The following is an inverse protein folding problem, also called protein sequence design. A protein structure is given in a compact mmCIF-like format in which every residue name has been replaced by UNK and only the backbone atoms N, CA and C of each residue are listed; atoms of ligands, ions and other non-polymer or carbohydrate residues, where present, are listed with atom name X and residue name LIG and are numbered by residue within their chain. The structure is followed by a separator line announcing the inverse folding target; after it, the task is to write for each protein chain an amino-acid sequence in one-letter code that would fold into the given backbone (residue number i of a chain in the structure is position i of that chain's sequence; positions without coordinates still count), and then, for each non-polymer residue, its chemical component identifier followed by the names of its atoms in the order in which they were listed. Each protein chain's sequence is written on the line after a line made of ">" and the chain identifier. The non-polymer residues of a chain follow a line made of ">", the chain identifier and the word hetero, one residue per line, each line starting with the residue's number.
data_IF_145220663496
#
_entry.id   IF_145220663496
#
_cell.length_a   1.000
_cell.length_b   1.000
_cell.length_c   1.000
_cell.angle_alpha   90.00
_cell.angle_beta   90.00
_cell.angle_gamma   90.00
#
_symmetry.space_group_name_H-M   'P 1'
#
loop_
_entity.id
_entity.type
_entity.pdbx_description
1 polymer ?
#
# COMPACT_ATOMS: atom_id res chain seq x y z
N UNK A 1 20.93 -74.00 5.02
CA UNK A 1 19.79 -72.80 4.92
C UNK A 1 20.70 -71.63 4.28
N UNK A 2 20.74 -71.67 3.28
CA UNK A 2 21.41 -70.13 2.74
C UNK A 2 20.57 -68.70 2.23
N UNK A 3 20.78 -67.72 3.06
CA UNK A 3 19.91 -66.68 3.46
C UNK A 3 20.56 -65.79 1.99
N UNK A 4 19.43 -65.39 1.41
CA UNK A 4 19.63 -64.56 -0.06
C UNK A 4 19.72 -62.98 0.46
N UNK A 5 20.91 -62.24 0.17
CA UNK A 5 20.99 -60.41 0.29
C UNK A 5 20.24 -60.13 -0.56
N UNK A 6 19.73 -59.69 -0.77
CA UNK A 6 18.71 -58.67 -1.48
C UNK A 6 19.69 -57.64 -1.70
N UNK A 7 20.00 -57.10 -2.99
CA UNK A 7 20.71 -55.90 -3.00
C UNK A 7 19.92 -54.95 -3.42
N UNK A 8 19.81 -54.49 -2.36
CA UNK A 8 18.73 -52.77 -2.55
C UNK A 8 20.21 -52.07 -3.22
N UNK A 9 19.42 -51.81 -5.11
CA UNK A 9 20.29 -50.78 -5.76
C UNK A 9 20.16 -49.95 -4.97
N UNK A 10 21.46 -48.79 -4.72
CA UNK A 10 21.43 -47.47 -4.88
C UNK A 10 20.81 -46.89 -5.98
N UNK A 11 19.61 -45.92 -5.08
CA UNK A 11 19.12 -45.72 -6.31
C UNK A 11 20.18 -44.28 -6.61
N UNK A 12 21.03 -44.01 -7.69
CA UNK A 12 21.95 -43.27 -8.35
C UNK A 12 21.30 -41.30 -7.71
N UNK A 13 21.77 -40.52 -7.16
CA UNK A 13 21.45 -39.36 -6.85
C UNK A 13 21.66 -38.52 -8.10
N UNK A 14 20.82 -38.40 -8.97
CA UNK A 14 21.07 -37.39 -10.39
C UNK A 14 21.32 -36.39 -10.05
N UNK A 15 22.42 -35.40 -9.74
CA UNK A 15 23.12 -34.36 -9.61
C UNK A 15 22.18 -33.05 -11.01
N UNK A 16 22.12 -32.23 -10.33
CA UNK A 16 21.42 -31.06 -11.22
C UNK A 16 22.83 -31.07 -12.77
N UNK A 17 22.65 -30.44 -13.97
CA UNK A 17 23.71 -30.25 -14.67
C UNK A 17 23.80 -28.44 -14.62
N UNK A 18 25.05 -28.32 -14.96
CA UNK A 18 25.09 -26.59 -15.19
C UNK A 18 24.69 -25.93 -15.96
N UNK A 19 24.10 -26.44 -17.04
CA UNK A 19 23.34 -25.71 -18.01
C UNK A 19 22.24 -25.94 -17.46
N UNK A 20 21.12 -26.78 -16.42
CA UNK A 20 20.23 -26.90 -16.22
C UNK A 20 19.74 -25.16 -15.07
N UNK A 21 20.87 -25.33 -14.31
CA UNK A 21 20.85 -24.10 -13.84
C UNK A 21 20.97 -22.92 -14.27
N UNK A 22 21.65 -22.92 -15.12
CA UNK A 22 22.11 -21.23 -15.97
C UNK A 22 20.94 -20.96 -16.95
N UNK A 23 19.71 -22.25 -17.23
CA UNK A 23 18.29 -22.01 -17.68
C UNK A 23 17.91 -21.74 -16.79
N UNK A 24 17.23 -22.27 -15.64
CA UNK A 24 16.37 -21.57 -14.50
C UNK A 24 16.77 -20.09 -14.22
N UNK A 25 18.26 -19.65 -13.46
CA UNK A 25 18.32 -18.66 -13.47
C UNK A 25 18.18 -17.58 -14.45
N UNK A 26 18.31 -17.72 -15.65
CA UNK A 26 17.75 -16.92 -16.93
C UNK A 26 16.26 -16.48 -16.87
N UNK A 27 15.39 -17.79 -16.46
CA UNK A 27 14.21 -17.78 -16.53
C UNK A 27 13.42 -16.89 -15.64
N UNK A 28 13.89 -16.80 -14.25
CA UNK A 28 13.98 -16.38 -13.05
C UNK A 28 14.60 -14.88 -13.52
N UNK A 29 15.40 -14.48 -14.11
CA UNK A 29 15.99 -13.11 -13.98
C UNK A 29 14.86 -12.35 -15.10
N UNK A 30 14.85 -13.09 -16.11
CA UNK A 30 13.25 -12.37 -17.31
C UNK A 30 11.97 -12.34 -16.41
N UNK A 31 11.58 -13.44 -15.44
CA UNK A 31 10.63 -13.15 -14.92
C UNK A 31 10.01 -11.87 -13.61
N UNK A 32 11.31 -11.85 -12.83
CA UNK A 32 11.84 -10.72 -11.92
C UNK A 32 11.96 -9.36 -12.31
N UNK A 33 12.45 -9.15 -13.64
CA UNK A 33 12.29 -8.11 -14.58
C UNK A 33 10.83 -7.81 -14.68
N UNK A 34 10.20 -8.57 -15.28
CA UNK A 34 8.46 -7.99 -15.28
C UNK A 34 7.87 -7.65 -14.06
N UNK A 35 7.95 -9.00 -13.25
CA UNK A 35 7.04 -8.94 -12.01
C UNK A 35 7.24 -7.63 -10.75
N UNK A 36 8.53 -7.26 -10.57
CA UNK A 36 9.04 -6.60 -9.85
C UNK A 36 8.53 -5.20 -9.95
N UNK A 37 8.62 -4.25 -11.62
CA UNK A 37 7.77 -2.85 -11.37
C UNK A 37 6.51 -3.25 -10.80
N UNK A 38 5.58 -4.34 -11.18
CA UNK A 38 3.82 -4.08 -11.20
C UNK A 38 3.77 -4.88 -9.40
N UNK A 39 4.42 -5.25 -8.69
CA UNK A 39 4.55 -5.87 -7.51
C UNK A 39 4.66 -4.11 -6.52
N UNK A 40 5.58 -3.09 -7.25
CA UNK A 40 5.76 -1.74 -7.02
C UNK A 40 4.58 -0.93 -6.65
N UNK A 41 4.02 -1.43 -8.04
CA UNK A 41 2.58 -0.45 -8.32
C UNK A 41 1.27 -0.69 -7.50
N UNK A 42 1.37 -2.23 -7.45
CA UNK A 42 0.70 -2.69 -6.19
C UNK A 42 0.44 -2.29 -5.17
N UNK A 43 2.04 -2.61 -4.35
CA UNK A 43 2.33 -2.47 -3.28
C UNK A 43 1.45 -0.79 -3.33
N UNK A 44 2.32 0.54 -3.82
CA UNK A 44 1.69 2.20 -3.74
C UNK A 44 0.23 2.10 -3.72
N UNK A 45 -0.48 1.64 -4.50
CA UNK A 45 -1.98 1.32 -4.56
C UNK A 45 -2.60 0.76 -3.93
N UNK A 46 -2.36 0.00 -2.80
CA UNK A 46 -2.41 -0.67 -1.32
C UNK A 46 -2.66 0.30 -0.52
N UNK A 47 -1.30 1.26 -0.52
CA UNK A 47 -1.48 1.68 0.54
C UNK A 47 -1.76 3.23 -0.09
N UNK A 48 -2.49 3.40 -1.05
CA UNK A 48 -3.17 4.39 -1.09
C UNK A 48 -4.32 4.15 -0.81
N UNK A 49 -4.93 2.87 -1.04
CA UNK A 49 -6.32 2.64 -0.61
C UNK A 49 -6.61 2.91 0.84
N UNK A 50 -5.47 2.35 1.83
CA UNK A 50 -5.54 2.24 3.52
C UNK A 50 -5.99 4.03 3.59
N UNK A 51 -4.73 4.63 3.52
CA UNK A 51 -5.30 6.17 3.89
C UNK A 51 -6.58 6.66 3.29
N UNK A 52 -6.89 6.61 1.87
CA UNK A 52 -8.27 6.98 1.61
C UNK A 52 -9.29 6.49 2.32
N UNK A 53 -9.10 5.10 2.83
CA UNK A 53 -10.29 5.12 4.14
C UNK A 53 -9.68 5.37 5.29
N UNK A 54 -8.83 5.72 5.75
CA UNK A 54 -8.48 6.93 6.82
C UNK A 54 -9.25 8.18 6.63
N UNK A 55 -9.27 8.78 5.74
CA UNK A 55 -9.48 10.10 5.27
C UNK A 55 -11.15 10.31 5.62
N UNK A 56 -11.76 9.48 4.59
CA UNK A 56 -13.11 9.30 4.74
C UNK A 56 -13.59 8.99 6.53
N UNK A 57 -12.70 8.13 6.87
CA UNK A 57 -13.43 7.97 8.11
C UNK A 57 -12.97 9.26 9.53
N UNK A 58 -12.50 9.68 9.08
CA UNK A 58 -11.99 11.16 9.17
C UNK A 58 -12.97 12.60 9.17
N UNK A 59 -13.29 12.60 7.57
CA UNK A 59 -14.21 13.48 7.62
C UNK A 59 -15.57 12.92 8.06
N UNK A 60 -15.93 11.76 8.64
CA UNK A 60 -17.50 11.28 8.97
C UNK A 60 -17.36 12.09 10.42
N UNK A 61 -16.04 12.04 10.64
CA UNK A 61 -15.86 12.09 12.24
C UNK A 61 -16.01 13.19 12.23
N UNK A 62 -15.39 14.62 11.23
CA UNK A 62 -15.28 15.68 11.48
C UNK A 62 -16.77 16.52 11.25
N UNK A 63 -17.73 15.73 10.55
CA UNK A 63 -19.05 15.67 10.24
C UNK A 63 -19.80 15.62 11.67
N UNK A 64 -20.08 14.70 11.98
CA UNK A 64 -20.16 14.43 13.37
C UNK A 64 -19.81 15.80 14.37
N UNK A 65 -18.75 16.16 14.68
CA UNK A 65 -18.17 17.19 15.44
C UNK A 65 -18.92 18.11 15.38
N UNK A 66 -18.79 18.65 13.55
CA UNK A 66 -19.69 19.82 13.72
C UNK A 66 -21.37 19.66 14.04
N UNK A 67 -22.24 18.70 13.77
CA UNK A 67 -23.28 18.27 14.30
C UNK A 67 -23.56 18.53 15.74
N UNK A 68 -22.03 18.33 16.33
CA UNK A 68 -22.50 19.49 18.01
C UNK A 68 -22.04 19.96 18.32
N UNK A 69 -21.09 20.96 17.78
CA UNK A 69 -20.34 22.34 18.03
C UNK A 69 -20.99 23.23 16.77
N UNK A 70 -21.64 23.01 16.14
CA UNK A 70 -22.04 24.00 15.14
C UNK A 70 -20.38 24.32 14.18
N UNK A 71 -19.19 23.78 14.47
CA UNK A 71 -18.14 24.14 13.86
C UNK A 71 -17.44 23.26 13.34
N UNK A 72 -16.24 23.18 12.40
CA UNK A 72 -14.97 22.60 12.29
C UNK A 72 -14.24 23.41 12.83
N UNK A 73 -13.91 23.91 13.36
CA UNK A 73 -12.82 24.88 14.32
C UNK A 73 -12.94 24.28 15.40
N UNK A 74 -11.50 23.72 15.76
CA UNK A 74 -10.93 22.99 16.91
C UNK A 74 -11.33 21.42 16.81
N UNK A 75 -11.48 20.90 15.87
CA UNK A 75 -11.27 19.76 15.41
C UNK A 75 -9.67 18.73 14.91
N UNK A 76 -9.57 17.84 15.61
CA UNK A 76 -8.29 17.44 15.39
C UNK A 76 -8.60 15.91 14.94
N UNK A 77 -7.40 15.52 14.06
CA UNK A 77 -7.40 14.13 13.46
C UNK A 77 -7.20 13.31 14.52
N UNK A 78 -7.74 11.82 14.87
CA UNK A 78 -7.55 11.08 15.85
C UNK A 78 -5.93 10.61 15.58
N UNK A 79 -5.32 10.08 14.29
CA UNK A 79 -3.81 10.33 13.87
C UNK A 79 -3.55 11.37 12.14
N UNK A 80 -2.19 11.47 12.51
CA UNK A 80 -2.09 12.89 11.64
C UNK A 80 -1.05 11.77 10.77
N UNK A 81 -1.25 11.00 10.74
CA UNK A 81 -0.27 9.54 10.03
C UNK A 81 -0.70 8.32 9.81
N UNK A 82 -0.41 8.13 8.10
CA UNK A 82 -0.72 6.77 7.74
C UNK A 82 0.38 5.71 7.52
N UNK A 83 0.43 4.46 7.90
CA UNK A 83 -0.63 3.72 8.56
C UNK A 83 -0.87 4.22 9.84
N UNK A 84 -2.08 4.33 10.26
CA UNK A 84 -1.90 4.52 12.35
C UNK A 84 -1.97 3.39 12.68
N UNK A 85 -1.62 2.47 12.58
CA UNK A 85 -1.57 0.99 13.49
C UNK A 85 0.16 1.13 13.97
N UNK A 86 0.84 2.14 13.03
CA UNK A 86 2.32 2.55 13.64
C UNK A 86 3.52 1.82 12.15
N UNK A 87 4.36 2.05 12.42
CA UNK A 87 5.42 1.23 11.80
C UNK A 87 6.12 2.15 10.54
N UNK A 88 6.02 2.17 9.33
CA UNK A 88 7.30 3.23 8.97
C UNK A 88 5.85 3.98 7.90
N UNK A 89 5.70 5.43 8.00
CA UNK A 89 4.83 6.31 8.02
C UNK A 89 5.14 6.42 6.59
N UNK A 90 3.96 6.77 5.66
CA UNK A 90 3.62 6.53 4.11
C UNK A 90 2.71 8.06 3.48
N UNK A 91 2.05 8.32 4.18
CA UNK A 91 1.12 9.75 4.15
C UNK A 91 1.27 10.10 5.63
N UNK A 92 1.57 11.27 5.81
CA UNK A 92 1.18 12.41 6.43
C UNK A 92 -0.36 13.08 6.36
N UNK A 93 -0.99 13.16 7.24
CA UNK A 93 -2.68 14.11 7.13
C UNK A 93 -2.17 15.57 7.56
N UNK A 94 -2.89 16.10 7.44
CA UNK A 94 -3.39 17.48 7.86
C UNK A 94 -4.39 18.08 7.76
N UNK A 95 -5.59 18.47 8.82
CA UNK A 95 -6.98 19.24 8.94
C UNK A 95 -6.56 19.90 8.85
N UNK A 96 -7.25 20.84 7.81
CA UNK A 96 -7.98 22.79 8.01
C UNK A 96 -9.35 22.62 7.73
N UNK A 97 -9.85 23.29 8.61
CA UNK A 97 -11.66 23.66 9.03
C UNK A 97 -11.72 24.92 9.88
N UNK A 98 -12.50 25.29 9.45
CA UNK A 98 -13.14 26.86 9.92
C UNK A 98 -14.77 26.38 10.32
N UNK A 99 -15.57 27.55 10.28
CA UNK A 99 -16.92 27.83 11.07
C UNK A 99 -17.56 26.58 10.07
N UNK A 100 -17.42 26.17 8.60
CA UNK A 100 -18.35 25.94 7.95
C UNK A 100 -18.07 24.86 7.10
N UNK A 101 -16.23 25.15 6.92
CA UNK A 101 -15.56 23.54 5.86
C UNK A 101 -14.50 23.58 6.73
N UNK A 102 -14.42 22.47 5.95
CA UNK A 102 -12.64 21.62 6.19
C UNK A 102 -12.20 21.06 4.74
N UNK A 103 -11.05 20.62 4.96
CA UNK A 103 -9.81 19.73 3.97
C UNK A 103 -9.25 19.09 5.13
N UNK A 104 -9.25 17.58 4.48
CA UNK A 104 -8.31 16.89 5.14
C UNK A 104 -7.72 16.52 3.97
N UNK A 105 -6.27 16.74 4.00
CA UNK A 105 -4.93 16.58 3.13
C UNK A 105 -4.16 15.50 3.16
N UNK A 106 -3.93 14.51 2.46
CA UNK A 106 -2.61 13.57 2.83
C UNK A 106 -1.73 13.33 1.68
N UNK A 107 -0.40 13.90 2.76
CA UNK A 107 0.58 13.76 1.54
C UNK A 107 1.56 12.86 1.68
N UNK A 108 1.75 11.97 0.66
CA UNK A 108 2.74 10.88 0.23
C UNK A 108 4.22 11.29 0.89
N UNK A 109 4.65 10.52 1.88
CA UNK A 109 6.15 10.63 2.41
C UNK A 109 6.99 9.45 1.90
N UNK A 110 8.55 9.33 1.57
CA UNK A 110 9.44 8.57 1.46
C UNK A 110 8.76 7.78 0.06
N UNK A 111 8.99 6.26 0.12
CA UNK A 111 8.72 5.75 -1.35
C UNK A 111 7.22 5.52 -1.77
N UNK A 112 5.85 6.37 -0.81
CA UNK A 112 5.13 6.41 -1.46
C UNK A 112 4.94 7.76 -2.26
N UNK A 113 5.57 8.82 -2.15
CA UNK A 113 6.07 10.01 -2.76
C UNK A 113 5.99 9.17 -4.75
N UNK A 114 6.16 8.16 -5.11
CA UNK A 114 6.25 8.08 -6.42
C UNK A 114 4.95 7.31 -6.85
N UNK A 115 3.68 7.27 -6.03
CA UNK A 115 2.64 7.04 -5.94
C UNK A 115 2.34 8.36 -7.69
N UNK A 116 1.84 7.69 -8.35
CA UNK A 116 1.31 8.71 -9.68
C UNK A 116 -0.20 9.77 -9.00
N UNK A 117 -0.89 9.41 -8.34
CA UNK A 117 -1.81 10.03 -7.50
C UNK A 117 -1.33 11.27 -6.71
N UNK A 118 0.18 11.19 -6.16
CA UNK A 118 0.47 12.06 -5.34
C UNK A 118 -0.09 12.25 -3.79
N UNK A 119 -0.72 13.79 -3.81
CA UNK A 119 -1.32 14.37 -2.57
C UNK A 119 -2.71 14.11 -2.75
N UNK A 120 -3.36 13.53 -1.91
CA UNK A 120 -4.81 13.38 -1.94
C UNK A 120 -5.33 14.29 -1.32
N UNK A 121 -6.58 15.15 -1.69
CA UNK A 121 -7.60 15.70 -0.49
C UNK A 121 -8.98 15.33 -0.92
N UNK A 122 -9.66 15.30 0.69
CA UNK A 122 -11.19 15.74 0.66
C UNK A 122 -11.91 16.77 1.56
N UNK A 123 -12.94 17.35 0.84
CA UNK A 123 -13.76 18.42 1.51
C UNK A 123 -14.95 18.04 2.27
N UNK A 124 -15.45 18.69 2.94
CA UNK A 124 -17.12 18.38 3.53
C UNK A 124 -18.13 18.18 2.56
N UNK A 125 -18.28 18.70 1.41
CA UNK A 125 -18.87 18.28 0.83
C UNK A 125 -18.70 17.63 -0.60
N UNK A 126 -17.46 15.93 0.02
CA UNK A 126 -16.83 15.09 -0.83
C UNK A 126 -16.45 15.05 -1.91
N UNK A 127 -16.06 16.21 -1.68
CA UNK A 127 -15.35 16.37 -3.12
C UNK A 127 -14.19 16.11 -2.87
N UNK A 128 -13.49 15.46 -3.88
CA UNK A 128 -12.03 14.53 -3.90
C UNK A 128 -11.33 15.35 -4.63
N UNK A 129 -10.15 15.21 -4.18
CA UNK A 129 -8.74 15.90 -5.23
C UNK A 129 -7.61 15.03 -5.72
N UNK A 130 -6.70 14.65 -6.30
CA UNK A 130 -5.31 14.04 -6.57
C UNK A 130 -4.52 14.84 -7.38
N UNK A 131 -3.74 14.72 -7.43
CA UNK A 131 -2.46 14.97 -8.34
C UNK A 131 -2.24 14.58 -9.66
N UNK A 132 -2.75 12.86 -9.75
CA UNK A 132 -2.86 12.28 -10.75
C UNK A 132 -4.70 12.46 -11.36
N UNK A 133 -4.17 11.26 -12.19
CA UNK A 133 -5.97 10.87 -12.73
C UNK A 133 -6.87 10.94 -11.67
N UNK A 134 -7.82 11.80 -11.57
CA UNK A 134 -8.61 11.69 -10.52
C UNK A 134 -9.77 9.96 -10.42
N UNK A 135 -10.24 9.74 -11.52
CA UNK A 135 -10.85 8.19 -11.52
C UNK A 135 -9.97 6.56 -11.36
N UNK A 136 -8.39 7.09 -11.51
CA UNK A 136 -7.30 6.27 -11.14
C UNK A 136 -7.47 6.17 -9.36
N UNK A 137 -7.17 7.95 -8.92
CA UNK A 137 -6.66 7.90 -8.01
C UNK A 137 -8.02 7.86 -6.26
N UNK A 138 -9.13 8.25 -7.03
CA UNK A 138 -10.43 7.61 -5.72
C UNK A 138 -11.68 6.65 -6.47
#
# INVERSE_FOLDING_TARGET
>A
MKMNRRNLGKAGAGGFTLIELMIVVIVIGVLSAIAYPSYQQYVLKSRRGAVKADMVEYAQRAERFHSVNNTYAGYALPFEVSPREGGTVRYNLVFVGDGSSFTITATPDGQQAKDVCGELSVDQANRKTADGELSECW
#
